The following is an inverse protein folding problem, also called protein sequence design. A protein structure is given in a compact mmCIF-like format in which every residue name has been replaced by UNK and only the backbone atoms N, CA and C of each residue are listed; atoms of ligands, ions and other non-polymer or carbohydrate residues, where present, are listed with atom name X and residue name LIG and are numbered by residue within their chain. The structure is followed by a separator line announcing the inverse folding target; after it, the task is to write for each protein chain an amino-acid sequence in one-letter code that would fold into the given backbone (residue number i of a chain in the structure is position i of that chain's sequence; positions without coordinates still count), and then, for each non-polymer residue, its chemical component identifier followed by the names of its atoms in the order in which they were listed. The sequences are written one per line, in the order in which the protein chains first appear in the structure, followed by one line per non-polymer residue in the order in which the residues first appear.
data_IF_210361091194
#
_entry.id   IF_210361091194
#
_cell.length_a   1.000
_cell.length_b   1.000
_cell.length_c   1.000
_cell.angle_alpha   90.00
_cell.angle_beta   90.00
_cell.angle_gamma   90.00
#
_symmetry.space_group_name_H-M   'P 1'
#
loop_
_entity.id
_entity.type
_entity.pdbx_description
1 polymer ?
#
# COMPACT_ATOMS: atom_id res chain seq x y z
N UNK A 1 -44.97 -25.83 -27.35
CA UNK A 1 -44.48 -23.91 -27.20
C UNK A 1 -43.33 -24.08 -26.18
N UNK A 2 -42.23 -25.09 -26.03
CA UNK A 2 -40.97 -25.53 -25.28
C UNK A 2 -39.90 -24.81 -25.60
N UNK A 3 -39.43 -24.71 -27.13
CA UNK A 3 -38.30 -24.80 -27.79
C UNK A 3 -38.09 -23.06 -27.96
N UNK A 4 -38.22 -22.05 -27.82
CA UNK A 4 -38.04 -20.12 -27.90
C UNK A 4 -37.91 -20.36 -26.45
N UNK A 5 -37.83 -20.86 -25.16
CA UNK A 5 -37.15 -20.25 -24.08
C UNK A 5 -35.88 -20.51 -23.96
N UNK A 6 -35.52 -22.01 -24.10
CA UNK A 6 -34.22 -22.59 -24.09
C UNK A 6 -33.11 -21.93 -24.94
N UNK A 7 -33.57 -21.50 -26.30
CA UNK A 7 -32.64 -21.48 -26.71
C UNK A 7 -32.22 -19.47 -26.61
N UNK A 8 -33.43 -18.80 -25.78
CA UNK A 8 -33.06 -17.80 -25.60
C UNK A 8 -31.97 -17.73 -24.11
N UNK A 9 -31.88 -18.30 -23.01
CA UNK A 9 -31.37 -18.68 -22.23
C UNK A 9 -30.40 -18.57 -22.65
N UNK A 10 -30.00 -19.65 -23.79
CA UNK A 10 -28.60 -20.23 -24.16
C UNK A 10 -27.60 -19.11 -24.90
N UNK A 11 -28.68 -18.31 -25.39
CA UNK A 11 -28.21 -17.09 -26.22
C UNK A 11 -27.71 -16.26 -25.56
N UNK A 12 -28.81 -15.80 -24.39
CA UNK A 12 -28.15 -14.77 -23.39
C UNK A 12 -26.62 -15.22 -23.24
N UNK A 13 -26.39 -16.42 -22.76
CA UNK A 13 -24.87 -16.45 -21.57
C UNK A 13 -24.03 -17.01 -22.44
N UNK A 14 -24.75 -17.39 -23.85
CA UNK A 14 -23.40 -17.56 -24.98
C UNK A 14 -22.92 -15.75 -25.10
N UNK A 15 -24.12 -14.90 -25.25
CA UNK A 15 -23.64 -13.56 -25.03
C UNK A 15 -22.52 -12.74 -24.19
N UNK A 16 -23.09 -13.27 -23.23
CA UNK A 16 -22.22 -12.65 -21.89
C UNK A 16 -21.03 -13.70 -21.92
N UNK A 17 -21.15 -14.68 -22.06
CA UNK A 17 -19.68 -15.44 -21.82
C UNK A 17 -18.08 -14.63 -22.78
N UNK A 18 -19.33 -14.22 -24.02
CA UNK A 18 -18.73 -14.06 -25.33
C UNK A 18 -17.99 -12.31 -25.26
N UNK A 19 -19.08 -11.89 -24.01
CA UNK A 19 -18.34 -10.52 -23.94
C UNK A 19 -17.51 -10.45 -22.52
N UNK A 20 -17.67 -11.25 -21.92
CA UNK A 20 -16.35 -11.61 -20.89
C UNK A 20 -15.35 -11.90 -21.19
N UNK A 21 -15.35 -13.16 -22.45
CA UNK A 21 -13.83 -13.15 -22.67
C UNK A 21 -12.89 -12.42 -23.39
N UNK A 22 -13.73 -11.21 -24.43
CA UNK A 22 -13.66 -10.05 -25.13
C UNK A 22 -12.55 -9.07 -24.04
N UNK A 23 -13.81 -9.01 -22.95
CA UNK A 23 -13.32 -8.00 -21.84
C UNK A 23 -11.75 -8.57 -21.28
N UNK A 24 -11.93 -10.14 -20.94
CA UNK A 24 -10.46 -10.34 -20.24
C UNK A 24 -9.07 -10.17 -22.10
N UNK A 25 -9.44 -10.41 -22.65
CA UNK A 25 -8.29 -11.12 -23.61
C UNK A 25 -8.35 -9.42 -24.37
N UNK A 26 -9.10 -8.72 -25.04
CA UNK A 26 -8.88 -7.72 -25.82
C UNK A 26 -8.66 -6.26 -24.47
N UNK A 27 -9.92 -6.24 -24.17
CA UNK A 27 -9.76 -4.94 -23.42
C UNK A 27 -9.34 -4.69 -21.86
N UNK A 28 -8.65 -5.85 -21.51
CA UNK A 28 -8.04 -6.32 -20.01
C UNK A 28 -6.61 -4.78 -20.13
N UNK A 29 -5.67 -5.09 -20.87
CA UNK A 29 -4.66 -3.89 -21.20
C UNK A 29 -5.30 -2.88 -20.69
N UNK A 30 -6.43 -2.08 -21.46
CA UNK A 30 -6.78 -1.06 -20.84
C UNK A 30 -7.04 -0.69 -20.11
N UNK A 31 -8.39 -1.44 -19.48
CA UNK A 31 -8.78 -1.72 -18.09
C UNK A 31 -8.06 -1.86 -17.69
N UNK A 32 -6.76 -2.42 -17.38
CA UNK A 32 -5.53 -2.40 -16.13
C UNK A 32 -4.99 -1.53 -16.33
N UNK A 33 -4.73 -0.56 -17.69
CA UNK A 33 -3.62 0.69 -17.34
C UNK A 33 -4.28 1.54 -17.00
N UNK A 34 -5.77 2.04 -17.17
CA UNK A 34 -7.11 2.95 -16.38
C UNK A 34 -7.02 2.75 -15.08
N UNK A 35 -7.17 1.45 -14.29
CA UNK A 35 -7.27 0.96 -13.03
C UNK A 35 -5.51 1.30 -12.57
N UNK A 36 -4.03 1.42 -13.35
CA UNK A 36 -3.23 1.84 -12.66
C UNK A 36 -2.51 3.16 -12.69
N UNK A 37 -3.32 3.69 -13.35
CA UNK A 37 -3.07 5.03 -13.38
C UNK A 37 -4.35 5.72 -12.48
N UNK A 38 -5.40 5.29 -11.72
CA UNK A 38 -5.97 5.80 -10.88
C UNK A 38 -5.54 5.36 -8.99
N UNK A 39 -5.08 4.57 -9.57
CA UNK A 39 -3.61 4.07 -8.56
C UNK A 39 -2.75 5.34 -8.09
N UNK A 40 -2.67 5.78 -9.46
CA UNK A 40 -1.21 6.57 -9.38
C UNK A 40 -1.61 7.94 -8.38
N UNK A 41 -2.71 8.26 -9.59
CA UNK A 41 -3.49 9.43 -8.97
C UNK A 41 -3.76 9.82 -7.21
N UNK A 42 -4.26 8.87 -7.02
CA UNK A 42 -4.70 8.36 -5.33
C UNK A 42 -3.20 7.98 -4.55
N UNK A 43 -2.47 7.54 -4.68
CA UNK A 43 -1.31 7.24 -4.15
C UNK A 43 0.69 7.67 -4.56
N UNK A 44 0.96 8.31 -3.50
CA UNK A 44 2.11 8.62 -3.68
C UNK A 44 3.09 7.70 -4.21
N UNK A 45 3.31 6.79 -5.51
CA UNK A 45 3.55 5.85 -5.79
C UNK A 45 5.27 5.97 -6.50
N UNK A 46 5.77 5.34 -5.15
CA UNK A 46 7.82 5.47 -5.52
C UNK A 46 7.98 3.91 -5.83
N UNK A 47 7.10 2.84 -5.94
CA UNK A 47 7.78 1.84 -6.67
C UNK A 47 7.20 1.70 -8.20
N UNK A 48 7.72 1.66 -9.32
CA UNK A 48 6.91 1.48 -10.60
C UNK A 48 6.14 0.34 -10.73
N UNK A 49 6.26 -0.98 -10.15
CA UNK A 49 5.97 -2.18 -10.19
C UNK A 49 4.63 -2.61 -9.30
N UNK A 50 4.48 -1.39 -8.37
CA UNK A 50 3.43 -0.98 -7.50
C UNK A 50 1.72 -1.35 -8.15
N UNK A 51 1.54 -0.07 -9.08
CA UNK A 51 0.07 -0.47 -10.04
C UNK A 51 -0.24 -1.46 -10.21
N UNK A 52 1.18 -2.40 -10.55
CA UNK A 52 1.27 -3.31 -11.86
C UNK A 52 0.84 -4.80 -11.14
N UNK A 53 0.48 -4.60 -9.80
CA UNK A 53 -0.03 -6.09 -9.29
C UNK A 53 -1.55 -5.97 -8.52
N UNK A 54 -1.99 -4.55 -9.06
CA UNK A 54 -3.34 -4.95 -9.58
C UNK A 54 -3.98 -5.73 -10.98
N UNK A 55 -4.60 -6.54 -10.73
CA UNK A 55 -5.08 -7.39 -12.08
C UNK A 55 -6.24 -8.13 -12.28
N UNK A 56 -6.57 -8.50 -13.49
CA UNK A 56 -7.81 -8.40 -13.77
C UNK A 56 -8.04 -10.19 -14.62
N UNK A 57 -8.84 -11.53 -14.01
CA UNK A 57 -8.82 -12.51 -14.68
C UNK A 57 -10.14 -12.70 -14.65
N UNK A 58 -10.88 -13.68 -15.25
CA UNK A 58 -12.10 -14.34 -15.72
C UNK A 58 -11.89 -15.79 -14.72
N UNK A 59 -12.71 -15.77 -13.94
CA UNK A 59 -12.48 -17.40 -13.25
C UNK A 59 -13.96 -18.22 -13.52
N UNK A 60 -13.34 -19.04 -14.12
CA UNK A 60 -14.34 -20.80 -14.50
C UNK A 60 -14.45 -21.50 -13.57
N UNK A 61 -14.48 -21.43 -12.26
CA UNK A 61 -14.56 -22.08 -11.38
C UNK A 61 -15.64 -23.47 -11.05
N UNK A 62 -16.29 -22.75 -11.84
CA UNK A 62 -17.74 -23.65 -11.83
C UNK A 62 -18.37 -23.75 -12.78
N UNK A 63 -18.16 -24.67 -13.72
CA UNK A 63 -19.08 -24.82 -15.08
C UNK A 63 -20.85 -24.66 -14.90
N UNK A 64 -21.61 -24.96 -13.52
CA UNK A 64 -22.51 -24.47 -12.86
C UNK A 64 -22.69 -23.05 -13.18
N UNK A 65 -21.79 -22.20 -12.88
CA UNK A 65 -21.93 -21.07 -12.80
C UNK A 65 -21.99 -20.08 -14.13
N UNK A 66 -21.94 -18.82 -14.65
CA UNK A 66 -21.52 -17.86 -15.34
C UNK A 66 -19.88 -17.97 -14.75
N UNK A 67 -19.13 -17.28 -15.56
CA UNK A 67 -17.64 -16.99 -15.37
C UNK A 67 -18.09 -15.79 -14.71
N UNK A 68 -16.93 -15.03 -14.26
CA UNK A 68 -17.03 -14.01 -13.44
C UNK A 68 -15.80 -13.46 -13.53
N UNK A 69 -15.45 -12.38 -13.71
CA UNK A 69 -14.52 -10.82 -14.38
C UNK A 69 -13.81 -10.50 -13.00
N UNK A 70 -12.90 -10.73 -12.13
CA UNK A 70 -12.34 -10.60 -10.94
C UNK A 70 -11.10 -9.52 -11.47
N UNK A 71 -11.15 -8.39 -10.35
CA UNK A 71 -10.20 -7.57 -10.83
C UNK A 71 -9.83 -7.75 -8.79
N UNK A 72 -8.59 -7.70 -8.78
CA UNK A 72 -7.97 -7.80 -7.33
C UNK A 72 -6.39 -7.36 -7.30
N UNK A 73 -5.95 -6.52 -6.18
CA UNK A 73 -4.80 -6.82 -6.27
C UNK A 73 -3.46 -7.95 -5.57
N UNK A 74 -2.59 -8.32 -5.97
CA UNK A 74 -1.66 -9.13 -5.66
C UNK A 74 -1.72 -9.59 -3.87
N UNK A 75 -2.65 -9.89 -3.15
CA UNK A 75 -2.47 -10.37 -1.46
C UNK A 75 -0.69 -10.72 -0.98
N UNK A 76 -0.18 -11.57 -2.09
CA UNK A 76 1.24 -11.63 -1.90
C UNK A 76 2.16 -10.66 -1.86
N UNK A 77 1.71 -10.11 -2.81
CA UNK A 77 2.85 -8.67 -3.15
C UNK A 77 2.58 -7.34 -2.17
N UNK A 78 1.21 -7.98 -1.74
CA UNK A 78 0.80 -6.25 -1.17
C UNK A 78 -0.10 -6.20 -0.46
N UNK A 79 0.31 -6.67 0.79
CA UNK A 79 -1.20 -7.56 2.15
C UNK A 79 -1.20 -6.31 2.91
N UNK A 80 -0.75 -5.27 2.62
CA UNK A 80 -0.99 -4.08 2.90
C UNK A 80 -2.50 -3.45 2.45
N UNK A 81 -2.38 -3.71 1.47
CA UNK A 81 -3.47 -3.23 0.61
C UNK A 81 -5.17 -3.31 1.01
N UNK A 82 -5.67 -4.06 1.35
CA UNK A 82 -6.92 -4.21 1.96
C UNK A 82 -7.23 -3.13 3.27
N UNK A 83 -6.57 -2.40 3.93
CA UNK A 83 -6.82 -1.29 4.70
C UNK A 83 -6.67 -0.24 4.24
N UNK A 84 -6.35 -0.04 2.66
CA UNK A 84 -6.44 0.99 2.49
C UNK A 84 -8.26 1.19 0.99
N UNK A 85 -8.51 -0.51 0.70
CA UNK A 85 -9.62 -0.70 1.02
C UNK A 85 -10.73 -1.00 1.70
N UNK A 86 -10.53 -0.66 2.65
CA UNK A 86 -11.88 -0.84 3.93
C UNK A 86 -11.72 0.22 4.88
N UNK A 87 -10.25 0.87 4.97
CA UNK A 87 -10.07 1.58 6.13
C UNK A 87 -9.72 0.85 7.45
N UNK A 88 -9.33 1.90 8.05
CA UNK A 88 -9.47 0.68 9.12
C UNK A 88 -8.29 1.29 10.56
N UNK A 89 -8.40 0.92 11.60
CA UNK A 89 -7.09 0.70 12.85
C UNK A 89 -6.13 -0.37 12.00
N UNK A 90 -4.76 0.19 12.38
CA UNK A 90 -3.45 -0.91 12.75
C UNK A 90 -2.75 -0.80 14.30
N UNK A 91 -2.81 -1.63 14.58
CA UNK A 91 -2.83 -2.30 16.32
C UNK A 91 -1.66 -2.76 15.98
N UNK A 92 -0.65 -2.33 17.63
CA UNK A 92 0.38 -3.50 17.75
C UNK A 92 0.34 -5.03 18.04
N UNK A 93 1.02 -5.63 17.52
CA UNK A 93 1.13 -7.31 17.43
C UNK A 93 0.98 -7.80 19.21
N UNK A 94 1.58 -7.29 19.81
CA UNK A 94 2.67 -6.87 20.91
C UNK A 94 2.09 -6.14 22.19
N UNK A 95 1.09 -5.21 22.42
CA UNK A 95 0.69 -4.55 22.48
C UNK A 95 1.39 -3.49 23.13
N UNK A 96 2.30 -3.26 22.55
CA UNK A 96 3.50 -2.40 23.59
C UNK A 96 3.38 -1.25 22.51
N UNK A 97 2.69 -0.80 20.97
CA UNK A 97 2.71 0.57 20.58
C UNK A 97 3.42 -0.04 19.08
N UNK A 98 3.09 0.74 18.32
CA UNK A 98 3.93 0.82 16.76
C UNK A 98 4.66 2.12 17.12
N UNK A 99 5.97 1.39 16.25
CA UNK A 99 7.10 2.73 16.21
C UNK A 99 6.84 2.67 14.24
N UNK A 100 6.69 4.50 14.65
CA UNK A 100 6.90 5.03 13.32
C UNK A 100 8.30 5.98 13.15
N UNK A 101 8.79 5.70 12.23
CA UNK A 101 9.77 6.80 11.67
C UNK A 101 10.00 7.71 11.75
N UNK A 102 10.28 8.59 11.88
CA UNK A 102 10.81 9.77 11.71
C UNK A 102 11.34 10.09 10.14
N UNK A 103 10.31 11.02 9.12
CA UNK A 103 10.73 11.32 7.98
C UNK A 103 11.08 13.17 8.07
N UNK A 104 12.89 12.55 7.95
CA UNK A 104 14.02 14.07 8.07
C UNK A 104 13.71 14.36 6.67
N UNK A 105 13.37 15.83 6.28
CA UNK A 105 13.18 16.48 5.71
C UNK A 105 14.26 16.28 4.66
N UNK A 106 14.49 15.90 2.85
CA UNK A 106 15.00 15.82 2.28
C UNK A 106 15.83 14.76 2.45
N UNK A 107 15.99 13.47 3.61
CA UNK A 107 16.24 12.20 3.12
C UNK A 107 14.96 11.41 2.70
N UNK A 108 15.92 10.19 2.00
CA UNK A 108 15.67 9.12 1.41
C UNK A 108 14.98 8.38 2.74
N UNK A 109 13.31 8.28 3.04
CA UNK A 109 12.98 7.16 3.75
C UNK A 109 13.34 5.62 3.59
N UNK A 110 13.56 5.52 4.97
CA UNK A 110 14.08 3.96 5.55
C UNK A 110 13.12 3.08 4.55
N UNK A 111 13.41 1.48 4.26
CA UNK A 111 13.19 0.83 3.82
C UNK A 111 12.43 0.24 5.17
N UNK A 112 11.35 -0.96 5.53
CA UNK A 112 11.04 -1.28 6.22
C UNK A 112 12.26 -2.30 7.37
N UNK A 113 12.99 -2.65 6.42
CA UNK A 113 14.11 -3.57 6.72
C UNK A 113 15.39 -2.82 7.52
N UNK A 114 15.69 -1.74 6.37
CA UNK A 114 16.41 -0.59 7.08
C UNK A 114 15.94 0.18 8.72
N UNK A 115 14.72 0.39 8.66
CA UNK A 115 14.17 0.79 9.93
C UNK A 115 14.41 -0.67 10.79
N UNK A 116 14.04 -1.58 10.83
CA UNK A 116 14.01 -2.70 11.48
C UNK A 116 15.66 -2.71 12.15
N UNK A 117 16.46 -2.84 10.98
CA UNK A 117 17.84 -3.00 11.17
C UNK A 117 18.73 -2.03 12.14
N UNK A 118 18.01 -0.47 11.67
CA UNK A 118 18.33 0.68 12.71
C UNK A 118 17.51 0.55 14.57
N UNK A 119 16.48 0.14 14.46
CA UNK A 119 15.84 -0.65 15.51
C UNK A 119 16.61 -1.05 16.64
N UNK A 120 16.99 -2.36 15.62
CA UNK A 120 18.04 -3.54 16.43
C UNK A 120 19.18 -3.44 17.07
N UNK A 121 19.75 -2.52 16.38
CA UNK A 121 21.21 -1.87 16.30
C UNK A 121 20.84 -0.94 17.19
N UNK A 122 20.22 0.06 17.86
CA UNK A 122 19.81 0.87 18.80
C UNK A 122 19.71 0.10 19.97
N UNK A 123 18.86 -1.34 19.86
CA UNK A 123 18.63 -2.03 21.18
C UNK A 123 19.72 -2.64 21.32
N UNK A 124 20.73 -2.96 20.81
CA UNK A 124 21.75 -4.13 20.85
C UNK A 124 22.73 -3.07 21.69
N UNK A 125 23.14 -1.45 21.00
CA UNK A 125 24.15 -0.99 21.55
C UNK A 125 23.89 -0.15 22.58
N UNK A 126 22.53 -0.19 23.20
CA UNK A 126 21.80 0.39 24.48
C UNK A 126 22.01 2.10 24.44
N UNK A 127 22.29 2.66 23.05
CA UNK A 127 22.69 3.93 22.61
C UNK A 127 21.63 4.74 22.24
N UNK A 128 20.23 4.89 23.31
CA UNK A 128 18.93 5.42 23.38
C UNK A 128 18.25 5.38 24.27
N UNK A 129 17.22 6.55 24.34
CA UNK A 129 16.60 7.14 24.82
C UNK A 129 14.83 7.06 24.58
N UNK A 130 14.33 6.98 25.73
CA UNK A 130 12.26 6.90 25.50
C UNK A 130 12.18 8.48 26.08
N UNK A 131 11.52 9.31 25.45
CA UNK A 131 11.48 10.43 26.39
C UNK A 131 9.29 11.03 25.58
N UNK A 132 9.36 11.19 26.65
CA UNK A 132 7.75 11.68 26.16
C UNK A 132 7.59 13.00 25.65
N UNK A 133 7.01 13.37 24.90
CA UNK A 133 6.96 15.04 24.47
C UNK A 133 6.13 15.74 25.47
N UNK A 134 6.13 17.08 24.79
CA UNK A 134 5.04 17.56 25.39
C UNK A 134 3.17 17.64 24.58
N UNK A 135 3.38 17.09 23.83
CA UNK A 135 2.06 16.30 22.88
C UNK A 135 1.87 14.93 23.92
N UNK A 136 2.41 14.39 24.57
CA UNK A 136 2.04 13.23 25.30
C UNK A 136 2.21 12.08 24.72
N UNK A 137 3.28 11.79 23.15
CA UNK A 137 3.69 10.61 22.95
C UNK A 137 5.52 10.78 23.42
N UNK A 138 5.19 9.34 23.01
CA UNK A 138 6.91 8.86 23.47
C UNK A 138 7.59 8.32 22.10
N UNK A 139 8.59 9.13 22.58
CA UNK A 139 9.47 9.35 21.39
C UNK A 139 11.13 8.55 22.01
N UNK A 140 11.32 8.19 20.72
CA UNK A 140 12.45 7.04 20.51
C UNK A 140 14.06 7.96 20.07
N UNK A 141 14.31 8.58 20.59
CA UNK A 141 15.81 9.30 20.61
C UNK A 141 17.30 7.85 20.31
N UNK A 142 18.09 8.26 19.39
CA UNK A 142 19.62 7.81 19.24
C UNK A 142 20.67 8.80 20.11
N UNK A 143 21.22 8.20 20.76
CA UNK A 143 22.39 8.84 21.87
C UNK A 143 23.36 8.08 20.90
N UNK A 144 24.29 9.10 21.08
CA UNK A 144 26.17 9.48 20.96
C UNK A 144 26.53 8.24 18.92
N UNK A 145 25.72 9.12 18.30
CA UNK A 145 25.58 8.65 16.93
C UNK A 145 27.13 8.77 16.31
N UNK A 146 28.09 9.16 17.41
CA UNK A 146 29.56 8.69 16.60
C UNK A 146 30.19 7.51 16.76
N UNK A 147 29.51 6.41 17.48
CA UNK A 147 30.11 5.33 18.20
C UNK A 147 29.46 4.21 17.12
N UNK A 148 28.16 5.04 16.34
CA UNK A 148 27.22 3.48 15.90
C UNK A 148 27.16 4.12 14.56
N UNK A 149 28.05 5.08 13.80
CA UNK A 149 28.43 4.97 12.43
C UNK A 149 27.65 4.59 11.28
N UNK A 150 27.42 3.58 10.93
CA UNK A 150 26.98 2.57 9.60
C UNK A 150 25.77 2.92 9.61
N UNK A 151 25.39 2.35 10.30
CA UNK A 151 23.59 2.56 10.78
C UNK A 151 23.23 4.01 10.86
N UNK A 152 23.39 4.81 11.72
CA UNK A 152 22.95 6.11 11.95
C UNK A 152 23.04 7.21 11.39
N UNK A 153 24.94 6.91 10.48
CA UNK A 153 25.01 8.12 9.84
C UNK A 153 24.10 8.70 8.52
N UNK A 154 23.18 8.18 8.15
CA UNK A 154 21.91 8.84 7.40
C UNK A 154 20.82 9.60 8.27
N UNK A 155 21.01 9.72 9.67
CA UNK A 155 20.60 10.57 10.62
C UNK A 155 21.74 11.66 11.03
N UNK A 156 22.67 11.58 10.40
CA UNK A 156 23.62 12.38 11.11
C UNK A 156 23.72 13.42 10.47
N UNK A 157 22.92 14.76 9.95
CA UNK A 157 22.56 15.97 9.83
C UNK A 157 23.98 16.77 10.85
N UNK A 158 25.06 17.74 10.50
CA UNK A 158 25.60 18.40 11.06
C UNK A 158 24.32 20.25 10.98
N UNK A 159 24.51 20.27 12.59
CA UNK A 159 23.30 21.54 12.41
C UNK A 159 24.60 22.96 12.38
N UNK A 160 24.27 23.66 11.81
CA UNK A 160 25.12 24.58 11.72
C UNK A 160 24.64 25.55 13.26
N UNK A 161 25.49 25.97 14.37
CA UNK A 161 24.65 26.70 15.54
C UNK A 161 24.88 28.27 14.95
N UNK A 162 24.58 29.31 15.86
CA UNK A 162 24.40 30.88 15.42
C UNK A 162 25.42 30.75 15.39
N UNK A 163 26.92 30.76 15.74
CA UNK A 163 28.26 30.44 15.47
C UNK A 163 28.46 30.66 14.14
N UNK A 164 27.99 30.01 13.33
CA UNK A 164 28.23 29.41 12.12
C UNK A 164 29.17 28.23 12.04
N UNK A 165 29.49 27.31 13.14
CA UNK A 165 30.50 26.21 13.34
C UNK A 165 29.37 24.81 12.94
N UNK A 166 29.85 23.81 12.43
CA UNK A 166 29.31 22.61 12.28
C UNK A 166 29.43 21.79 13.27
N UNK A 167 28.21 21.87 14.01
CA UNK A 167 28.22 21.01 15.10
C UNK A 167 27.89 19.67 14.58
N UNK A 168 28.24 18.30 15.15
CA UNK A 168 27.53 16.97 15.10
C UNK A 168 25.98 17.33 16.14
N UNK A 169 25.18 16.92 15.54
CA UNK A 169 23.95 15.97 16.32
C UNK A 169 24.31 14.82 17.28
N UNK A 170 24.03 15.31 18.57
CA UNK A 170 24.71 14.02 19.31
C UNK A 170 23.55 12.99 19.66
N UNK A 171 22.35 13.76 19.75
CA UNK A 171 20.70 13.24 19.57
C UNK A 171 19.84 13.42 18.47
N UNK A 172 19.53 12.32 17.97
CA UNK A 172 18.62 12.74 17.36
C UNK A 172 17.07 11.30 17.34
N UNK A 173 16.03 12.41 16.81
CA UNK A 173 14.72 11.32 17.01
C UNK A 173 14.55 10.32 16.19
N UNK A 174 14.34 9.06 15.84
CA UNK A 174 14.38 8.35 15.58
C UNK A 174 13.07 7.35 14.51
N UNK A 175 12.30 7.42 15.99
CA UNK A 175 10.90 7.13 15.68
C UNK A 175 9.80 8.03 17.05
N UNK A 176 8.42 7.58 17.01
CA UNK A 176 7.27 7.86 17.39
C UNK A 176 6.66 6.42 18.22
N UNK A 177 6.87 6.12 18.89
CA UNK A 177 5.68 5.02 19.66
C UNK A 177 4.01 5.77 19.66
N UNK A 178 3.13 5.17 18.69
CA UNK A 178 2.03 5.52 18.83
C UNK A 178 0.61 4.24 19.29
N UNK A 179 -0.17 3.64 20.23
CA UNK A 179 -0.75 2.97 20.76
C UNK A 179 -1.36 2.23 19.12
N UNK A 180 -2.42 3.10 18.20
CA UNK A 180 -2.43 2.82 17.19
C UNK A 180 -2.12 3.81 15.87
N UNK A 181 -2.18 3.70 14.99
CA UNK A 181 -2.62 3.96 13.37
C UNK A 181 -3.81 3.71 12.86
N UNK A 182 -4.88 5.59 12.56
CA UNK A 182 -5.72 5.06 11.58
C UNK A 182 -5.57 5.51 10.47
N UNK A 183 -5.45 4.24 9.29
CA UNK A 183 -5.76 4.56 8.02
C UNK A 183 -6.73 4.90 7.48
N UNK A 184 -7.23 6.28 6.81
CA UNK A 184 -8.22 6.12 6.34
C UNK A 184 -8.53 5.24 4.64
N UNK A 185 -9.84 4.91 4.10
CA UNK A 185 -10.20 4.26 2.92
C UNK A 185 -9.44 5.36 2.06
N UNK A 186 -8.98 4.86 1.41
CA UNK A 186 -8.38 6.18 0.13
C UNK A 186 -8.41 5.13 -1.52
N UNK A 187 -8.92 3.78 -0.91
CA UNK A 187 -9.20 2.78 -2.67
C UNK A 187 -10.26 2.44 -2.05
N UNK A 188 -11.62 2.85 -3.06
CA UNK A 188 -12.59 1.89 -2.94
C UNK A 188 -12.33 1.18 -4.35
N UNK A 189 -12.29 -0.06 -4.20
CA UNK A 189 -12.25 -0.84 -5.28
C UNK A 189 -13.40 -1.30 -6.50
N UNK A 190 -14.34 -1.21 -5.06
CA UNK A 190 -15.22 -1.41 -5.99
C UNK A 190 -16.19 -0.26 -6.86
N UNK A 191 -16.08 0.94 -6.29
CA UNK A 191 -16.56 1.99 -7.16
C UNK A 191 -15.45 2.27 -8.41
N UNK A 192 -14.35 2.20 -8.19
CA UNK A 192 -13.28 2.08 -9.11
C UNK A 192 -13.10 0.82 -10.55
N UNK A 193 -13.71 -0.22 -9.65
CA UNK A 193 -14.07 -1.35 -11.15
C UNK A 193 -15.58 -0.98 -11.43
N UNK A 194 -16.52 -0.49 -10.96
CA UNK A 194 -17.72 0.50 -11.48
C UNK A 194 -17.68 1.11 -13.09
N UNK A 195 -16.58 2.19 -12.40
CA UNK A 195 -16.53 3.53 -13.09
C UNK A 195 -15.46 2.64 -14.51
N UNK A 196 -14.42 2.00 -14.40
CA UNK A 196 -13.54 1.37 -15.40
C UNK A 196 -14.15 0.22 -16.59
N UNK A 197 -14.79 -0.49 -15.58
CA UNK A 197 -14.84 -1.45 -15.91
C UNK A 197 -16.01 -2.18 -16.32
N UNK A 198 -17.50 -1.46 -15.63
CA UNK A 198 -18.76 -1.84 -16.51
C UNK A 198 -18.70 -0.80 -17.79
N UNK A 199 -18.64 0.33 -17.83
CA UNK A 199 -18.91 1.00 -18.72
C UNK A 199 -18.49 -0.06 -20.52
N UNK A 200 -17.23 -0.23 -20.13
CA UNK A 200 -16.27 -1.41 -21.17
C UNK A 200 -17.58 -2.47 -21.18
N UNK A 201 -17.74 -3.18 -20.63
CA UNK A 201 -18.56 -4.44 -20.42
C UNK A 201 -19.77 -4.12 -21.14
N UNK A 202 -20.62 -2.97 -20.91
CA UNK A 202 -21.85 -2.63 -21.55
C UNK A 202 -21.19 -2.39 -22.97
N UNK A 203 -20.28 -1.80 -23.23
CA UNK A 203 -20.08 -1.83 -24.90
C UNK A 203 -20.11 -2.83 -25.60
N UNK A 204 -19.37 -4.07 -24.98
CA UNK A 204 -19.45 -4.78 -25.14
C UNK A 204 -20.11 -6.15 -25.43
N UNK A 205 -21.18 -6.05 -24.90
CA UNK A 205 -22.77 -6.68 -24.93
C UNK A 205 -23.99 -6.21 -25.49
N UNK A 206 -23.74 -4.96 -26.20
CA UNK A 206 -24.49 -4.39 -27.28
C UNK A 206 -23.28 -4.62 -28.28
#
# INVERSE_FOLDING_TARGET
MSGLSIDLEKLIKDKANKALRRLHFDAKPLVEAKLQDEIRAKFNVRKKSFPKTFRGYVAYKNPARPPVAVFKFSEMKVPWIGIHGTGGTVLPRNGKGLLIPFNVRGQRRLSNQQFRDVIAGLMRSGNYDWRKGDDGKVYLFAENIRDNADELRRFGKTKIGADGKRRRVTELPVAVLVPRVNMPKRLDVDDLTRRVVLPIYRQLLG
#
